data_IF_065387389612
#
_entry.id   IF_065387389612
#
_cell.length_a   1.000
_cell.length_b   1.000
_cell.length_c   1.000
_cell.angle_alpha   90.00
_cell.angle_beta   90.00
_cell.angle_gamma   90.00
#
_symmetry.space_group_name_H-M   'P 1'
#
loop_
_entity.id
_entity.type
_entity.pdbx_description
1 polymer ?
#
# COMPACT_ATOMS: atom_id res chain seq x y z
N UNK A 1 8.74 16.33 -20.87
CA UNK A 1 9.48 16.36 -20.10
C UNK A 1 9.01 14.38 -20.26
N UNK A 2 9.97 13.42 -19.25
CA UNK A 2 9.45 11.79 -19.68
C UNK A 2 8.77 12.11 -18.32
N UNK A 3 7.16 11.32 -18.34
CA UNK A 3 6.79 11.27 -17.16
C UNK A 3 8.02 10.31 -16.27
N UNK A 4 7.89 10.40 -14.96
CA UNK A 4 8.84 9.92 -14.24
C UNK A 4 8.08 8.50 -13.62
N UNK A 5 8.14 7.26 -13.31
CA UNK A 5 8.20 6.17 -12.74
C UNK A 5 7.95 6.60 -11.77
N UNK A 6 6.30 5.85 -10.48
CA UNK A 6 6.12 5.59 -9.31
C UNK A 6 6.70 4.03 -8.91
N UNK A 7 7.19 3.80 -8.01
CA UNK A 7 6.81 2.71 -6.85
C UNK A 7 6.44 2.89 -5.80
N UNK A 8 5.32 2.52 -5.34
CA UNK A 8 4.64 2.48 -3.90
C UNK A 8 4.89 0.91 -3.66
N UNK A 9 5.26 0.80 -2.07
CA UNK A 9 5.85 -0.44 -1.55
C UNK A 9 5.22 -0.51 0.13
N UNK A 10 4.34 -1.28 0.34
CA UNK A 10 4.32 -1.43 2.04
C UNK A 10 5.55 -1.54 2.78
N UNK A 11 5.47 -1.25 4.07
CA UNK A 11 6.74 -1.26 4.93
C UNK A 11 6.52 -2.65 5.55
N UNK A 12 7.52 -3.83 5.16
CA UNK A 12 7.13 -4.96 5.86
C UNK A 12 7.39 -4.70 8.01
N UNK A 13 8.11 -6.11 8.34
CA UNK A 13 6.82 -5.57 9.98
C UNK A 13 6.38 -6.30 10.62
N UNK A 14 5.45 -5.19 11.21
CA UNK A 14 4.38 -6.14 12.44
C UNK A 14 3.32 -6.19 11.05
N UNK A 15 3.08 -7.65 11.29
CA UNK A 15 1.90 -8.13 10.90
C UNK A 15 0.76 -7.59 11.42
N UNK A 16 -0.40 -8.23 10.67
CA UNK A 16 -1.50 -7.38 11.07
C UNK A 16 -2.28 -6.28 11.06
N UNK A 17 -1.59 -5.66 10.35
CA UNK A 17 -1.68 -3.91 10.75
C UNK A 17 -2.72 -3.85 9.52
N UNK A 18 -2.89 -4.53 8.49
CA UNK A 18 -3.65 -4.13 7.32
C UNK A 18 -3.24 -3.52 6.20
N UNK A 19 -1.26 -4.26 5.89
CA UNK A 19 -0.98 -3.91 4.70
C UNK A 19 -1.74 -4.17 3.23
N UNK A 20 -1.96 -5.58 2.81
CA UNK A 20 -2.79 -6.34 1.98
C UNK A 20 -3.96 -5.66 1.60
N UNK A 21 -4.96 -4.92 2.88
CA UNK A 21 -5.87 -4.60 2.20
C UNK A 21 -5.86 -2.79 2.00
N UNK A 22 -4.88 -2.57 2.52
CA UNK A 22 -4.63 -1.27 2.00
C UNK A 22 -4.02 -0.83 0.74
N UNK A 23 -3.23 -1.80 0.56
CA UNK A 23 -2.89 -1.92 -0.84
C UNK A 23 -3.50 -2.54 -2.00
N UNK A 24 -4.56 -3.29 -1.39
CA UNK A 24 -5.68 -3.38 -2.67
C UNK A 24 -6.34 -2.26 -3.01
N UNK A 25 -6.76 -1.80 -1.81
CA UNK A 25 -7.77 -0.54 -1.57
C UNK A 25 -6.77 0.76 -2.87
N UNK A 26 -5.71 0.84 -2.40
CA UNK A 26 -4.66 2.11 -3.22
C UNK A 26 -4.67 1.61 -4.93
N UNK A 27 -4.53 0.42 -5.29
CA UNK A 27 -4.36 -0.65 -6.89
C UNK A 27 -6.04 0.04 -7.34
N UNK A 28 -7.14 -0.39 -6.76
CA UNK A 28 -8.67 0.35 -7.19
C UNK A 28 -8.45 1.66 -7.63
N UNK A 29 -8.19 2.33 -6.28
CA UNK A 29 -8.05 3.64 -6.22
C UNK A 29 -7.30 4.21 -7.76
N UNK A 30 -5.80 3.77 -7.96
CA UNK A 30 -4.82 4.01 -9.00
C UNK A 30 -5.45 3.59 -10.39
N UNK A 31 -6.41 2.40 -10.43
CA UNK A 31 -7.32 2.18 -11.63
C UNK A 31 -8.36 3.34 -11.95
N UNK A 32 -8.72 4.23 -11.21
CA UNK A 32 -10.28 4.71 -11.24
C UNK A 32 -9.13 6.27 -12.01
N UNK A 33 -7.96 6.24 -12.02
CA UNK A 33 -6.90 7.12 -12.17
C UNK A 33 -6.62 6.88 -14.15
N UNK A 34 -7.09 5.82 -14.66
CA UNK A 34 -6.49 5.04 -15.48
C UNK A 34 -5.33 4.92 -15.81
N UNK A 35 -4.26 4.42 -14.67
CA UNK A 35 -2.85 3.77 -14.80
C UNK A 35 -3.31 1.80 -14.79
N UNK A 36 -2.48 1.56 -15.30
CA UNK A 36 -3.03 -0.21 -14.81
C UNK A 36 -1.19 -0.43 -14.17
N UNK A 37 -1.83 -0.49 -13.18
CA UNK A 37 -0.17 -0.70 -12.19
C UNK A 37 0.44 -1.91 -12.13
N UNK A 38 2.06 -2.18 -12.22
CA UNK A 38 2.24 -3.57 -11.88
C UNK A 38 2.08 -3.87 -10.40
N UNK A 39 1.54 -4.97 -9.98
CA UNK A 39 1.04 -5.56 -8.92
C UNK A 39 2.42 -6.66 -8.55
N UNK A 40 3.22 -6.21 -7.21
CA UNK A 40 4.66 -7.30 -6.70
C UNK A 40 3.45 -7.95 -5.65
N UNK A 41 3.79 -8.98 -5.57
CA UNK A 41 4.18 -9.84 -4.01
C UNK A 41 4.72 -10.18 -3.77
N UNK A 42 5.51 -9.60 -2.28
CA UNK A 42 6.85 -10.25 -1.63
C UNK A 42 6.18 -10.91 -0.41
N UNK A 43 5.27 -10.83 0.16
CA UNK A 43 4.64 -11.70 0.93
C UNK A 43 4.66 -13.15 1.10
N UNK A 44 6.17 -14.23 1.46
CA UNK A 44 6.33 -15.60 0.71
C UNK A 44 6.07 -15.89 1.93
N UNK A 45 5.43 -15.65 3.23
CA UNK A 45 5.16 -15.92 4.41
C UNK A 45 3.95 -17.10 4.31
N UNK A 46 2.93 -15.84 3.47
CA UNK A 46 1.37 -15.93 3.96
C UNK A 46 0.93 -16.38 2.14
N UNK A 47 1.44 -17.66 2.10
CA UNK A 47 1.25 -18.66 0.54
C UNK A 47 -0.13 -18.83 0.12
N UNK A 48 -1.31 -18.70 1.22
CA UNK A 48 -2.40 -19.01 0.20
C UNK A 48 -3.48 -18.88 0.78
N UNK A 49 -3.78 -18.01 1.39
CA UNK A 49 -5.20 -16.86 2.02
C UNK A 49 -5.17 -15.59 2.45
N UNK A 50 -4.38 -14.79 2.27
CA UNK A 50 -4.23 -13.41 2.31
C UNK A 50 -2.95 -12.94 1.86
N UNK A 51 -2.65 -13.49 1.23
CA UNK A 51 -1.22 -12.60 0.03
C UNK A 51 -2.18 -11.86 -0.97
N UNK A 52 -1.16 -10.66 -1.39
CA UNK A 52 -2.38 -9.86 -2.27
C UNK A 52 -2.70 -10.08 -3.82
N UNK A 53 -1.72 -11.35 -4.19
CA UNK A 53 -2.00 -12.48 -5.33
C UNK A 53 -2.92 -12.96 -5.20
N UNK A 54 -4.12 -13.18 -3.62
CA UNK A 54 -5.05 -13.73 -3.35
C UNK A 54 -6.23 -12.47 -4.05
N UNK A 55 -6.30 -11.46 -4.11
CA UNK A 55 -7.22 -10.32 -4.45
C UNK A 55 -6.74 -10.24 -5.85
N UNK A 56 -5.90 -10.30 -6.29
CA UNK A 56 -5.04 -9.69 -7.27
C UNK A 56 -4.31 -11.01 -8.34
N UNK A 57 -5.33 -12.09 -8.94
CA UNK A 57 -4.11 -13.18 -9.68
C UNK A 57 -2.84 -12.83 -10.52
N UNK A 58 -2.95 -11.73 -10.95
CA UNK A 58 -1.96 -10.59 -11.77
C UNK A 58 -1.40 -10.58 -10.99
N UNK A 59 -1.01 -10.04 -9.63
CA UNK A 59 0.16 -9.92 -8.75
C UNK A 59 0.97 -11.08 -9.16
N UNK A 60 2.24 -10.68 -9.44
CA UNK A 60 3.59 -11.12 -9.62
C UNK A 60 3.97 -11.79 -7.91
N UNK A 61 3.86 -12.57 -7.77
CA UNK A 61 5.02 -13.56 -6.75
C UNK A 61 6.33 -13.47 -7.05
N UNK A 62 7.50 -12.87 -6.02
CA UNK A 62 8.33 -12.48 -6.46
C UNK A 62 9.35 -12.94 -4.98
N UNK A 63 10.10 -14.23 -4.97
CA UNK A 63 10.63 -14.17 -3.58
C UNK A 63 11.98 -13.32 -3.44
N UNK A 64 11.74 -12.62 -2.06
CA UNK A 64 13.08 -11.13 -2.37
C UNK A 64 14.09 -12.11 -1.71
N UNK A 65 14.34 -13.28 -1.07
CA UNK A 65 15.49 -14.22 -0.89
C UNK A 65 16.01 -14.98 -1.62
N UNK A 66 15.60 -15.04 -2.92
CA UNK A 66 16.11 -15.45 -4.15
C UNK A 66 17.20 -13.91 -4.64
N UNK A 67 18.45 -14.51 -5.24
CA UNK A 67 19.71 -13.51 -5.33
C UNK A 67 18.64 -12.98 -6.77
N UNK A 68 19.13 -11.41 -6.53
CA UNK A 68 18.75 -10.91 -7.70
C UNK A 68 16.91 -10.48 -8.06
N UNK A 69 16.48 -11.06 -7.31
CA UNK A 69 15.03 -11.23 -7.41
C UNK A 69 14.34 -9.60 -7.48
N UNK A 70 14.70 -8.64 -6.83
CA UNK A 70 14.20 -7.37 -6.70
C UNK A 70 14.84 -6.52 -7.93
N UNK A 71 16.04 -7.19 -8.50
CA UNK A 71 16.15 -6.32 -9.56
C UNK A 71 15.32 -6.46 -10.93
N UNK A 72 14.17 -7.39 -10.87
CA UNK A 72 12.87 -7.42 -11.91
C UNK A 72 12.58 -6.25 -11.42
N UNK A 73 12.77 -5.41 -10.43
CA UNK A 73 11.91 -3.68 -10.66
C UNK A 73 12.22 -2.91 -11.62
N UNK A 74 13.52 -3.23 -12.34
CA UNK A 74 14.24 -1.99 -13.19
C UNK A 74 13.62 -2.56 -14.67
N UNK A 75 13.49 -3.77 -15.19
CA UNK A 75 13.15 -4.24 -16.21
C UNK A 75 11.45 -3.29 -16.03
N UNK A 76 10.37 -3.26 -14.67
CA UNK A 76 9.14 -2.38 -15.08
C UNK A 76 9.39 -1.25 -15.33
N UNK A 77 10.55 -0.50 -14.82
CA UNK A 77 10.95 1.09 -15.20
C UNK A 77 11.42 1.63 -16.62
N UNK A 78 11.89 0.50 -17.45
CA UNK A 78 12.19 0.62 -18.63
C UNK A 78 10.87 1.81 -19.69
N UNK A 79 9.90 1.14 -18.98
CA UNK A 79 8.91 1.85 -19.63
C UNK A 79 8.06 3.15 -18.61
N UNK A 80 8.47 5.05 -19.22
CA UNK A 80 8.24 5.46 -18.53
C UNK A 80 6.89 5.43 -17.65
N UNK A 81 6.64 6.33 -16.44
CA UNK A 81 5.21 6.64 -15.82
C UNK A 81 4.36 5.46 -15.56
N UNK A 82 5.36 4.10 -15.49
CA UNK A 82 4.62 3.24 -15.29
C UNK A 82 5.06 2.97 -13.73
N UNK A 83 3.68 2.99 -12.66
CA UNK A 83 3.24 2.59 -11.53
C UNK A 83 3.75 0.80 -11.40
N UNK A 84 4.98 0.76 -10.15
CA UNK A 84 4.78 -0.44 -9.35
C UNK A 84 4.30 -0.42 -8.08
N UNK A 85 3.34 -1.61 -7.83
CA UNK A 85 3.43 -1.54 -6.40
C UNK A 85 3.70 -3.14 -5.80
N UNK A 86 3.97 -2.60 -4.71
CA UNK A 86 5.04 -3.59 -4.19
C UNK A 86 4.27 -3.96 -2.37
N UNK A 87 3.87 -5.36 -2.46
CA UNK A 87 2.98 -5.86 -0.64
C UNK A 87 4.05 -6.48 -0.20
N UNK A 88 4.72 -5.95 0.59
CA UNK A 88 5.58 -6.45 1.38
C UNK A 88 5.12 -7.36 2.47
N UNK A 89 6.02 -8.56 2.72
CA UNK A 89 5.40 -9.65 4.23
C UNK A 89 6.33 -9.09 4.85
N UNK A 90 5.99 -9.59 6.79
CA UNK A 90 6.43 -9.30 7.69
C UNK A 90 7.98 -9.43 7.66
N UNK A 91 8.43 -10.48 7.14
CA UNK A 91 9.69 -10.20 7.47
C UNK A 91 10.88 -10.11 6.03
N UNK A 92 10.46 -9.04 5.17
CA UNK A 92 11.24 -8.62 4.19
C UNK A 92 12.08 -7.65 4.20
N UNK A 93 12.51 -7.24 5.60
CA UNK A 93 12.95 -5.72 5.85
C UNK A 93 14.82 -5.41 5.17
N UNK A 94 15.16 -6.86 6.03
CA UNK A 94 16.40 -6.75 5.76
C UNK A 94 17.08 -6.98 4.00
N UNK A 95 16.53 -7.95 3.18
CA UNK A 95 16.70 -8.09 1.98
C UNK A 95 16.33 -7.16 0.90
N UNK A 96 14.78 -5.78 1.43
CA UNK A 96 14.70 -5.15 0.89
C UNK A 96 16.05 -3.68 1.56
N UNK A 97 16.36 -3.39 2.64
CA UNK A 97 17.05 -2.57 2.83
C UNK A 97 18.28 -3.02 2.27
N UNK A 98 18.96 -3.88 2.16
CA UNK A 98 20.25 -4.36 1.57
C UNK A 98 19.79 -4.09 0.06
N UNK A 99 19.15 -4.13 -0.82
CA UNK A 99 19.08 -4.34 -2.28
C UNK A 99 18.76 -2.20 -2.32
N UNK A 100 18.00 -1.74 -1.40
CA UNK A 100 17.58 -0.51 -1.57
C UNK A 100 19.04 0.51 -1.42
N UNK A 101 19.58 0.12 -0.24
CA UNK A 101 21.17 0.94 -0.44
C UNK A 101 22.24 0.56 -1.44
N UNK A 102 21.81 -0.26 -2.44
CA UNK A 102 23.03 -1.00 -3.15
C UNK A 102 21.96 0.17 -4.22
N UNK A 103 20.88 0.20 -4.66
CA UNK A 103 20.21 0.54 -5.73
C UNK A 103 19.50 1.75 -5.87
N UNK A 104 19.53 2.41 -4.44
CA UNK A 104 18.37 3.83 -4.58
C UNK A 104 18.88 4.69 -5.29
N UNK A 105 20.33 5.16 -5.81
CA UNK A 105 20.59 6.24 -6.69
C UNK A 105 20.60 5.85 -8.18
N UNK A 106 20.34 4.86 -8.50
CA UNK A 106 20.16 4.15 -9.89
C UNK A 106 18.53 4.36 -10.04
N UNK A 107 17.42 3.47 -9.27
CA UNK A 107 16.15 3.86 -8.60
C UNK A 107 15.76 4.99 -8.80
N UNK A 108 16.26 6.34 -8.19
CA UNK A 108 15.94 7.61 -7.87
C UNK A 108 16.35 8.43 -9.78
N UNK A 109 16.83 7.79 -10.52
CA UNK A 109 17.28 8.29 -12.13
C UNK A 109 15.41 8.39 -12.45
N UNK A 110 14.94 7.11 -12.57
CA UNK A 110 13.60 6.56 -13.08
C UNK A 110 12.56 6.64 -12.60
N UNK A 111 12.04 6.70 -11.09
CA UNK A 111 11.53 6.85 -10.83
C UNK A 111 11.58 7.19 -9.59
N UNK A 112 10.36 8.12 -8.79
CA UNK A 112 9.97 8.42 -7.28
C UNK A 112 9.42 7.47 -6.64
N UNK A 113 9.60 6.81 -5.09
CA UNK A 113 10.03 6.11 -4.19
C UNK A 113 8.86 6.80 -3.49
N UNK A 114 7.74 5.70 -2.90
CA UNK A 114 7.16 6.41 -2.07
C UNK A 114 6.92 4.86 -0.98
N UNK A 115 7.59 5.39 0.40
CA UNK A 115 7.39 3.99 1.40
C UNK A 115 5.85 4.59 2.33
N UNK A 116 5.38 3.18 2.35
CA UNK A 116 3.87 3.02 2.72
C UNK A 116 3.54 2.60 4.41
N UNK A 117 3.55 3.24 5.28
CA UNK A 117 3.64 3.10 6.91
C UNK A 117 2.33 2.49 7.18
N UNK A 118 2.67 1.86 7.77
CA UNK A 118 0.73 1.51 8.92
C UNK A 118 0.77 1.43 10.15
N UNK A 119 0.05 2.35 10.97
CA UNK A 119 -0.17 2.59 11.95
C UNK A 119 -1.39 1.79 12.58
N UNK A 120 -1.30 1.15 13.63
CA UNK A 120 -2.53 0.94 14.11
C UNK A 120 -2.58 0.94 15.79
N UNK A 121 -3.44 0.79 16.73
CA UNK A 121 -3.39 0.92 17.76
C UNK A 121 -2.03 0.48 18.76
N UNK A 122 -1.55 -0.75 18.09
CA UNK A 122 -0.45 -2.00 18.14
C UNK A 122 1.22 -1.05 18.36
N UNK A 123 2.09 -0.28 18.99
CA UNK A 123 3.01 0.26 18.75
C UNK A 123 3.93 -0.69 18.23
N UNK A 124 4.14 -1.77 17.93
CA UNK A 124 4.88 -2.19 16.85
C UNK A 124 4.83 -2.00 15.63
N UNK A 125 3.49 -2.04 15.35
CA UNK A 125 3.21 -1.27 14.08
C UNK A 125 4.33 0.41 14.10
N UNK A 126 4.23 1.12 14.97
CA UNK A 126 4.88 2.54 14.62
C UNK A 126 6.58 2.07 14.95
N UNK A 127 7.04 1.22 15.93
CA UNK A 127 8.86 0.46 16.22
C UNK A 127 8.91 0.32 14.37
N UNK A 128 7.89 -0.56 13.82
CA UNK A 128 8.14 -0.87 11.84
C UNK A 128 8.95 0.50 11.39
N UNK A 129 7.60 1.30 11.44
CA UNK A 129 8.26 2.38 10.50
C UNK A 129 8.99 3.42 11.09
N UNK A 130 9.89 3.24 12.06
CA UNK A 130 10.59 4.28 12.68
C UNK A 130 11.95 3.30 12.45
N UNK A 131 11.84 1.95 11.95
CA UNK A 131 13.02 1.09 11.70
C UNK A 131 12.94 1.40 9.79
N UNK A 132 12.23 1.17 9.72
CA UNK A 132 12.26 1.66 7.82
C UNK A 132 12.35 3.32 7.73
N UNK A 133 12.41 3.87 8.43
CA UNK A 133 12.47 5.20 8.19
C UNK A 133 14.30 5.84 8.00
N UNK A 134 14.85 4.90 9.46
CA UNK A 134 15.73 5.26 9.89
C UNK A 134 16.74 4.71 8.40
N UNK A 135 16.50 3.24 8.13
CA UNK A 135 17.13 2.65 6.98
C UNK A 135 16.72 3.52 5.56
N UNK A 136 16.09 4.29 5.28
CA UNK A 136 15.82 4.35 3.94
C UNK A 136 15.72 6.03 4.33
N UNK A 137 16.02 6.94 5.43
CA UNK A 137 15.94 8.14 5.06
C UNK A 137 15.13 8.86 4.44
N UNK A 138 16.39 10.30 3.73
CA UNK A 138 15.21 10.99 2.48
C UNK A 138 15.32 10.44 1.40
N UNK A 139 16.32 9.50 1.01
CA UNK A 139 15.95 8.81 -0.26
C UNK A 139 14.37 8.18 -0.90
N UNK A 140 13.11 8.83 -0.13
CA UNK A 140 11.84 7.74 -0.28
C UNK A 140 10.85 9.29 -0.49
N UNK A 141 9.98 9.22 -0.40
CA UNK A 141 8.67 9.99 0.12
C UNK A 141 7.79 9.22 1.21
N UNK A 142 7.40 9.79 2.42
CA UNK A 142 6.47 8.71 3.39
C UNK A 142 5.11 8.87 3.25
N UNK A 143 4.15 8.10 3.04
CA UNK A 143 2.15 7.87 3.06
C UNK A 143 2.17 6.90 4.80
N UNK A 144 2.03 7.79 5.32
CA UNK A 144 1.54 7.09 6.31
C UNK A 144 0.13 7.05 7.05
N UNK A 145 -1.03 5.90 7.06
CA UNK A 145 -1.73 5.49 6.68
C UNK A 145 -2.17 5.16 8.44
N UNK A 146 -2.91 6.26 9.07
CA UNK A 146 -3.56 5.46 10.44
C UNK A 146 -5.06 4.84 10.09
N UNK A 147 -4.52 3.41 10.49
CA UNK A 147 -5.64 2.33 10.03
C UNK A 147 -6.61 2.16 11.35
N UNK A 148 -7.68 2.62 11.32
CA UNK A 148 -8.79 2.31 12.34
C UNK A 148 -8.93 0.88 12.56
N UNK A 149 -8.82 -0.16 12.90
CA UNK A 149 -9.08 -1.75 12.95
C UNK A 149 -10.02 -1.84 13.73
N UNK A 150 -10.03 -1.26 14.77
CA UNK A 150 -11.62 -1.21 16.26
C UNK A 150 -11.99 -0.16 15.89
N UNK A 151 -13.00 0.29 16.31
CA UNK A 151 -13.81 1.90 16.21
C UNK A 151 -13.27 2.63 17.48
N UNK A 152 -13.04 3.51 17.51
CA UNK A 152 -12.32 4.58 18.85
C UNK A 152 -11.39 4.05 19.48
N UNK A 153 -10.57 3.27 18.71
CA UNK A 153 -8.69 3.20 19.04
C UNK A 153 -8.28 4.50 18.73
N UNK A 154 -7.49 5.03 19.92
CA UNK A 154 -6.78 5.96 19.62
C UNK A 154 -5.25 5.26 19.16
N UNK A 155 -4.52 6.47 18.21
CA UNK A 155 -2.98 6.49 18.18
C UNK A 155 -2.15 6.70 18.74
N UNK A 156 -2.22 6.66 20.29
CA UNK A 156 -1.09 7.11 21.28
C UNK A 156 0.12 6.89 21.11
N UNK A 157 0.56 5.77 20.50
CA UNK A 157 1.86 5.35 20.40
C UNK A 157 2.64 6.37 18.81
N UNK A 158 1.52 6.71 18.26
CA UNK A 158 1.88 7.56 17.12
C UNK A 158 2.47 9.39 17.01
N UNK A 159 1.57 9.40 18.09
CA UNK A 159 1.19 10.90 18.68
C UNK A 159 2.02 11.44 19.53
N UNK A 160 2.22 10.04 20.36
CA UNK A 160 2.63 10.75 21.98
C UNK A 160 4.52 10.53 21.82
N UNK A 161 4.93 9.69 20.74
CA UNK A 161 6.22 9.15 20.78
C UNK A 161 7.41 10.29 20.27
N UNK A 162 8.41 10.26 21.36
CA UNK A 162 9.07 11.33 21.06
C UNK A 162 9.85 11.54 19.50
N UNK A 163 10.08 10.02 19.44
CA UNK A 163 10.82 9.47 18.19
C UNK A 163 10.13 10.19 16.52
N UNK A 164 8.66 9.63 17.32
CA UNK A 164 7.84 10.04 15.65
C UNK A 164 7.87 10.96 15.64
N UNK A 165 7.56 12.49 16.58
CA UNK A 165 7.65 14.03 16.36
C UNK A 165 8.74 14.06 15.87
N UNK A 166 10.07 13.58 15.75
CA UNK A 166 11.37 13.76 15.26
C UNK A 166 11.06 13.65 13.41
N UNK A 167 10.52 12.00 13.26
CA UNK A 167 10.72 11.41 12.20
C UNK A 167 9.50 13.13 11.29
N UNK A 168 8.40 13.09 11.96
CA UNK A 168 7.58 14.03 11.62
C UNK A 168 7.68 15.25 10.91
N UNK A 169 8.82 15.74 11.51
CA UNK A 169 9.21 16.99 11.70
C UNK A 169 10.61 16.97 10.57
N UNK A 170 11.50 16.02 10.31
CA UNK A 170 12.49 15.74 9.26
C UNK A 170 12.09 15.08 7.91
N UNK A 171 11.10 14.27 8.09
CA UNK A 171 10.45 13.68 6.87
C UNK A 171 9.05 14.47 6.05
N UNK A 172 8.66 14.77 7.45
CA UNK A 172 7.24 15.65 6.39
C UNK A 172 6.39 14.23 6.31
N UNK A 173 6.07 13.60 6.84
CA UNK A 173 5.22 12.47 5.97
C UNK A 173 3.42 12.94 5.45
N UNK A 174 3.24 12.48 4.13
CA UNK A 174 1.77 12.05 3.93
C UNK A 174 1.17 11.83 5.02
N UNK A 175 0.17 12.24 5.97
CA UNK A 175 -1.01 11.37 6.98
C UNK A 175 -1.63 11.09 6.38
N UNK A 176 -2.74 10.12 5.69
CA UNK A 176 -4.13 9.93 5.74
C UNK A 176 -4.53 8.79 6.92
N UNK A 177 -5.95 9.50 7.43
CA UNK A 177 -6.53 7.76 8.16
C UNK A 177 -7.40 6.76 7.05
N UNK A 178 -7.69 5.94 7.26
CA UNK A 178 -8.63 4.53 7.07
C UNK A 178 -9.93 4.40 8.21
N UNK A 179 -10.32 4.78 8.28
CA UNK A 179 -11.77 4.71 9.38
C UNK A 179 -12.20 3.14 9.55
N UNK A 180 -12.79 2.57 10.60
CA UNK A 180 -13.01 1.27 10.93
C UNK A 180 -13.85 0.47 9.62
N UNK A 181 -13.65 -0.28 9.59
CA UNK A 181 -14.58 -1.18 8.71
C UNK A 181 -15.28 -2.52 9.45
N UNK A 182 -16.45 -2.78 9.19
CA UNK A 182 -17.09 -3.87 10.63
C UNK A 182 -16.25 -5.12 9.73
N UNK A 183 -15.58 -5.78 11.33
CA UNK A 183 -14.47 -6.88 11.33
C UNK A 183 -15.27 -8.30 10.55
N UNK A 184 -16.64 -8.49 10.44
CA UNK A 184 -17.15 -9.11 9.98
C UNK A 184 -17.33 -9.08 8.22
N UNK A 185 -17.38 -7.41 7.86
CA UNK A 185 -17.02 -7.26 6.45
C UNK A 185 -16.19 -7.85 5.67
N UNK A 186 -14.58 -7.35 6.34
CA UNK A 186 -13.28 -7.89 6.68
C UNK A 186 -13.01 -9.02 6.12
N UNK A 187 -13.53 -10.20 7.51
CA UNK A 187 -13.48 -11.20 6.98
C UNK A 187 -14.11 -12.05 5.97
N UNK A 188 -14.85 -11.78 5.77
CA UNK A 188 -15.97 -11.93 4.52
C UNK A 188 -15.10 -11.81 3.12
N UNK A 189 -14.72 -10.60 2.76
CA UNK A 189 -13.95 -10.08 2.18
C UNK A 189 -12.67 -11.54 1.84
N UNK A 190 -12.08 -11.00 2.76
CA UNK A 190 -10.72 -12.33 3.38
C UNK A 190 -10.86 -13.83 2.81
N UNK A 191 -11.70 -13.71 3.46
CA UNK A 191 -12.20 -15.76 3.44
C UNK A 191 -12.52 -15.95 1.92
N UNK A 192 -13.17 -14.69 1.17
CA UNK A 192 -13.61 -15.19 -0.43
C UNK A 192 -12.35 -14.51 -1.44
N UNK A 193 -11.62 -13.53 -0.92
CA UNK A 193 -10.40 -13.09 -2.00
C UNK A 193 -11.27 -12.41 -2.76
N UNK A 194 -12.27 -11.24 -1.97
CA UNK A 194 -12.83 -10.23 -2.40
C UNK A 194 -12.61 -8.96 -2.58
N UNK A 195 -12.39 -8.12 -3.41
CA UNK A 195 -12.07 -6.72 -3.33
C UNK A 195 -13.38 -5.99 -2.94
N UNK A 196 -13.28 -4.87 -2.46
CA UNK A 196 -14.61 -4.12 -2.35
C UNK A 196 -15.58 -3.31 -4.10
N UNK A 197 -14.60 -3.33 -5.24
CA UNK A 197 -15.25 -3.50 -6.10
C UNK A 197 -15.81 -4.39 -6.67
N UNK A 198 -15.44 -5.75 -6.60
CA UNK A 198 -16.19 -6.43 -7.19
C UNK A 198 -17.36 -7.06 -6.18
N UNK A 199 -17.42 -6.28 -5.02
CA UNK A 199 -18.50 -6.62 -4.65
C UNK A 199 -19.29 -5.66 -4.61
N UNK A 200 -18.79 -4.27 -4.93
CA UNK A 200 -19.59 -3.07 -5.83
C UNK A 200 -20.36 -3.23 -7.40
N UNK A 201 -19.31 -3.99 -7.95
CA UNK A 201 -19.61 -4.48 -9.59
C UNK A 201 -20.60 -5.35 -9.26
N UNK A 202 -20.70 -6.41 -7.97
CA UNK A 202 -21.31 -7.49 -8.13
C UNK A 202 -20.86 -8.79 -8.88
N UNK A 203 -19.62 -8.72 -9.12
CA UNK A 203 -18.69 -9.70 -9.94
C UNK A 203 -18.36 -11.15 -9.06
N UNK A 204 -19.42 -11.54 -8.01
CA UNK A 204 -19.01 -12.53 -7.31
C UNK A 204 -20.42 -13.60 -7.00
N UNK A 205 -20.04 -14.62 -6.60
CA UNK A 205 -21.25 -15.97 -6.09
C UNK A 205 -21.36 -15.56 -4.76
N UNK A 206 -20.77 -14.68 -4.08
CA UNK A 206 -21.47 -15.39 -2.57
C UNK A 206 -22.50 -14.37 -2.14
N UNK A 207 -23.20 -15.13 -1.84
CA UNK A 207 -24.54 -14.39 -1.05
C UNK A 207 -24.45 -13.54 -0.18
N UNK A 208 -24.01 -13.51 0.78
CA UNK A 208 -23.75 -12.41 1.86
C UNK A 208 -23.67 -10.96 1.60
N UNK A 209 -22.67 -10.96 0.50
CA UNK A 209 -22.56 -9.54 -0.18
C UNK A 209 -23.28 -9.24 -1.18
N UNK A 210 -24.61 -9.73 -1.64
CA UNK A 210 -25.54 -9.57 -2.35
C UNK A 210 -27.22 -8.60 -1.96
N UNK A 211 -26.81 -8.66 -0.74
CA UNK A 211 -27.42 -7.63 0.16
C UNK A 211 -27.26 -6.05 -0.25
N UNK A 212 -28.36 -5.42 -0.08
CA UNK A 212 -27.98 -4.01 -0.70
C UNK A 212 -27.39 -3.20 0.64
N UNK A 213 -27.61 -3.36 1.77
CA UNK A 213 -26.86 -2.95 2.72
C UNK A 213 -25.43 -3.60 3.45
N UNK A 214 -25.29 -4.50 2.43
CA UNK A 214 -23.66 -4.87 1.90
C UNK A 214 -22.47 -4.22 1.03
N UNK A 215 -23.52 -3.78 -0.19
CA UNK A 215 -23.24 -3.20 -1.09
C UNK A 215 -23.12 -1.85 -0.76
N UNK A 216 -23.81 -1.24 -0.26
CA UNK A 216 -23.81 0.01 0.44
C UNK A 216 -22.68 0.31 1.03
N UNK A 217 -22.48 -0.91 2.02
CA UNK A 217 -21.15 -0.35 3.58
C UNK A 217 -19.64 -0.62 2.18
N UNK A 218 -19.92 -1.13 1.18
CA UNK A 218 -18.49 -1.36 0.36
C UNK A 218 -18.76 -0.11 -0.49
N UNK A 219 -19.64 0.61 -0.67
CA UNK A 219 -19.16 2.23 -1.46
C UNK A 219 -18.89 2.98 -0.38
N UNK A 220 -19.57 2.74 0.83
CA UNK A 220 -18.90 3.91 1.91
C UNK A 220 -17.31 3.93 2.07
N UNK A 221 -17.27 2.53 2.07
CA UNK A 221 -15.60 1.87 2.53
C UNK A 221 -14.63 2.52 1.81
N UNK A 222 -15.25 2.09 0.44
CA UNK A 222 -14.23 2.47 -1.03
C UNK A 222 -14.55 4.31 -1.40
N UNK A 223 -15.49 4.85 -1.25
CA UNK A 223 -15.06 6.26 -1.02
C UNK A 223 -14.71 6.87 -0.05
N UNK A 224 -14.80 6.36 1.36
CA UNK A 224 -13.41 6.68 1.96
C UNK A 224 -12.27 6.47 1.86
N UNK A 225 -11.58 5.61 1.12
CA UNK A 225 -10.41 5.08 0.95
C UNK A 225 -10.15 5.88 0.05
N UNK A 226 -10.47 6.10 -0.72
CA UNK A 226 -10.55 7.23 -2.62
C UNK A 226 -10.22 8.30 -2.10
N UNK A 227 -11.60 9.17 -1.03
CA UNK A 227 -10.84 10.54 -0.89
C UNK A 227 -9.45 10.36 0.19
N UNK A 228 -9.22 9.69 0.90
CA UNK A 228 -7.78 9.49 1.77
C UNK A 228 -7.17 9.52 0.16
N UNK A 229 -6.58 8.54 -0.58
CA UNK A 229 -5.78 8.86 -1.44
C UNK A 229 -5.83 9.75 -2.28
N UNK A 230 -6.63 10.33 -2.79
CA UNK A 230 -6.74 11.26 -3.18
C UNK A 230 -6.04 12.99 -2.51
N UNK A 231 -6.11 12.28 -1.06
CA UNK A 231 -5.60 13.92 -0.75
C UNK A 231 -3.82 13.70 -0.78
N UNK A 232 -3.62 12.49 -0.92
CA UNK A 232 -2.22 11.91 -1.03
C UNK A 232 -1.23 11.76 -2.60
N UNK A 233 -2.48 12.21 -3.60
CA UNK A 233 -2.21 11.54 -4.72
C UNK A 233 -0.61 12.22 -5.48
N UNK A 234 -0.31 12.99 -4.84
CA UNK A 234 0.80 14.42 -5.57
C UNK A 234 2.50 13.17 -5.24
N UNK A 235 2.35 11.83 -3.71
CA UNK A 235 3.30 11.27 -3.90
C UNK A 235 2.84 9.85 -3.87
N UNK A 236 1.92 9.63 -4.57
CA UNK A 236 1.53 8.35 -5.37
C UNK A 236 0.96 7.74 -6.77
N UNK A 237 0.87 9.41 -7.35
CA UNK A 237 1.02 9.37 -8.95
C UNK A 237 2.01 9.56 -9.52
N UNK A 238 2.45 9.14 -10.90
CA UNK A 238 3.44 9.97 -11.30
C UNK A 238 3.80 11.44 -11.70
N UNK A 239 4.79 12.17 -11.30
CA UNK A 239 5.20 13.39 -11.17
C UNK A 239 4.78 13.69 -13.31
N UNK A 240 3.81 14.72 -13.29
CA UNK A 240 3.65 15.38 -14.60
C UNK A 240 2.46 14.64 -15.29
N UNK A 241 1.52 13.64 -14.54
CA UNK A 241 0.28 13.37 -15.33
C UNK A 241 -0.76 14.23 -14.79
N UNK A 242 -0.86 15.06 -15.58
CA UNK A 242 -2.24 15.71 -15.64
C UNK A 242 -3.45 14.24 -16.11
N UNK A 243 -4.38 14.01 -15.10
CA UNK A 243 -5.50 13.18 -15.58
C UNK A 243 -6.03 13.85 -17.42
N UNK A 244 -5.71 13.24 -18.16
CA UNK A 244 -6.35 13.61 -19.55
C UNK A 244 -7.77 14.07 -18.99
N UNK A 245 -8.66 15.31 -19.19
CA UNK A 245 -9.67 15.72 -19.25
C UNK A 245 -10.60 15.09 -20.15
N UNK A 246 -11.31 14.67 -19.41
CA UNK A 246 -12.52 13.73 -20.31
C UNK A 246 -13.26 15.35 -21.12
N UNK A 247 -13.20 14.71 -22.62
CA UNK A 247 -13.59 15.69 -23.04
C UNK A 247 -14.75 14.65 -24.24
#
# INVERSE_FOLDING_TARGET
>A
MTKRSQILFTQGGKGGVGKTTVIAALTAWIRTKEFDPILLDFDNENRDKSSFQSFYPEAQKIDIRAPDSLDKVFHFLETPGTIVIADQGAGSGAETFSWFDRTAQIVGEFADVTSIGIVTKDPGSVESILTWAHHLGDRVRYLIVLNELLRGTGFDAWTDTPEVKAFVAAAKPKVIGLQNRNPDFEDMLRANRLTLEKVIAKDHSVDWFKSLTRIVQARRYQQEAYSAFESASQILLPSGGTALAAA
#
